data_IF_480460151009
#
_entry.id   IF_480460151009
#
_cell.length_a   1.000
_cell.length_b   1.000
_cell.length_c   1.000
_cell.angle_alpha   90.00
_cell.angle_beta   90.00
_cell.angle_gamma   90.00
#
_symmetry.space_group_name_H-M   'P 1'
#
loop_
_entity.id
_entity.type
_entity.pdbx_description
1 polymer ?
#
# COMPACT_ATOMS: atom_id res chain seq x y z
N UNK A 1 51.18 18.06 -3.14
CA UNK A 1 49.88 18.11 -2.29
C UNK A 1 49.38 17.59 -3.12
N UNK A 2 48.45 16.57 -2.91
CA UNK A 2 47.44 15.23 -3.37
C UNK A 2 45.68 15.45 -2.64
N UNK A 3 45.60 15.44 -2.89
CA UNK A 3 44.01 15.26 -3.05
C UNK A 3 43.29 14.52 -3.98
N UNK A 4 42.92 13.60 -4.69
CA UNK A 4 41.95 12.96 -5.70
C UNK A 4 40.39 12.73 -5.05
N UNK A 5 40.07 13.66 -6.55
CA UNK A 5 38.37 13.44 -6.16
C UNK A 5 38.27 12.03 -5.82
N UNK A 6 37.07 11.15 -5.14
CA UNK A 6 36.85 10.18 -5.32
C UNK A 6 35.18 9.78 -5.54
N UNK A 7 35.60 9.16 -6.35
CA UNK A 7 34.02 8.80 -7.07
C UNK A 7 32.87 8.27 -6.14
N UNK A 8 31.74 8.67 -5.34
CA UNK A 8 31.15 7.58 -5.22
C UNK A 8 29.79 7.22 -6.20
N UNK A 9 30.42 5.89 -6.36
CA UNK A 9 29.07 5.47 -7.33
C UNK A 9 28.26 5.04 -6.63
N UNK A 10 27.53 5.66 -7.15
CA UNK A 10 26.13 5.05 -6.39
C UNK A 10 25.91 3.63 -6.91
N UNK A 11 25.42 2.58 -6.40
CA UNK A 11 25.57 1.22 -6.92
C UNK A 11 24.12 0.85 -6.94
N UNK A 12 23.31 1.20 -7.89
CA UNK A 12 22.12 0.90 -8.41
C UNK A 12 22.16 -0.63 -8.14
N UNK A 13 21.54 -1.29 -7.21
CA UNK A 13 21.31 -3.16 -7.33
C UNK A 13 20.48 -3.03 -8.02
N UNK A 14 20.50 -3.57 -9.28
CA UNK A 14 19.82 -4.40 -9.98
C UNK A 14 19.90 -5.96 -9.26
N UNK A 15 18.51 -6.27 -9.86
CA UNK A 15 18.09 -8.02 -9.00
C UNK A 15 19.19 -8.69 -9.33
N UNK A 16 20.12 -8.79 -10.80
CA UNK A 16 20.80 -9.82 -11.13
C UNK A 16 22.29 -10.12 -9.91
N UNK A 17 22.47 -9.06 -9.25
CA UNK A 17 23.83 -8.81 -8.13
C UNK A 17 23.45 -9.63 -6.97
N UNK A 18 22.18 -9.68 -6.69
CA UNK A 18 21.44 -10.56 -5.79
C UNK A 18 21.51 -12.10 -5.53
N UNK A 19 21.11 -12.25 -6.90
CA UNK A 19 21.27 -14.01 -7.41
C UNK A 19 22.46 -14.31 -7.72
N UNK A 20 23.78 -13.05 -8.17
CA UNK A 20 24.89 -14.12 -8.03
C UNK A 20 25.53 -14.30 -6.82
N UNK A 21 25.07 -13.23 -6.06
CA UNK A 21 25.81 -13.10 -4.17
C UNK A 21 25.06 -14.32 -3.45
N UNK A 22 24.02 -14.74 -4.05
CA UNK A 22 22.88 -15.73 -3.13
C UNK A 22 23.82 -17.18 -3.97
N UNK A 23 24.28 -17.40 -4.98
CA UNK A 23 24.89 -18.28 -5.66
C UNK A 23 26.29 -18.36 -5.47
N UNK A 24 27.09 -17.81 -4.48
CA UNK A 24 28.16 -17.66 -4.42
C UNK A 24 28.15 -18.60 -2.92
N UNK A 25 27.09 -17.55 -1.92
CA UNK A 25 27.29 -18.26 -0.85
C UNK A 25 26.52 -19.52 -0.47
N UNK A 26 25.73 -20.04 -1.53
CA UNK A 26 25.28 -21.68 -1.45
C UNK A 26 26.28 -22.61 -2.06
N UNK A 27 27.29 -22.10 -2.56
CA UNK A 27 28.70 -23.12 -3.66
C UNK A 27 29.23 -23.00 -2.02
N UNK A 28 29.61 -21.97 -1.23
CA UNK A 28 30.53 -21.81 0.14
C UNK A 28 29.88 -22.88 1.19
N UNK A 29 28.75 -22.84 0.95
CA UNK A 29 28.23 -23.30 2.22
C UNK A 29 27.74 -25.15 1.81
N UNK A 30 28.00 -25.68 0.48
CA UNK A 30 28.11 -26.89 -0.32
C UNK A 30 29.62 -27.22 0.02
N UNK A 31 30.33 -26.28 0.31
CA UNK A 31 31.78 -26.46 0.44
C UNK A 31 31.77 -27.00 1.52
N UNK A 32 31.53 -26.00 2.10
CA UNK A 32 31.95 -26.47 3.90
C UNK A 32 31.16 -27.76 4.49
N UNK A 33 30.30 -28.02 3.80
CA UNK A 33 29.27 -29.56 4.33
C UNK A 33 29.50 -30.78 3.84
N UNK A 34 30.58 -30.02 2.42
CA UNK A 34 31.23 -31.30 2.02
C UNK A 34 32.62 -31.43 2.84
N UNK A 35 33.29 -30.86 3.62
CA UNK A 35 34.70 -30.69 3.96
C UNK A 35 34.40 -30.93 5.41
N UNK A 36 33.09 -31.83 6.04
CA UNK A 36 32.87 -32.06 6.85
C UNK A 36 32.08 -33.29 6.57
N UNK A 37 33.11 -34.32 7.64
CA UNK A 37 31.91 -35.34 8.60
C UNK A 37 30.54 -35.09 9.04
N UNK A 38 29.84 -34.83 8.10
CA UNK A 38 28.37 -34.42 9.21
C UNK A 38 27.57 -35.87 9.44
N UNK A 39 27.90 -35.51 10.94
CA UNK A 39 26.44 -36.28 11.41
C UNK A 39 25.33 -36.63 10.95
N UNK A 40 24.28 -37.58 10.56
CA UNK A 40 22.90 -37.77 10.23
C UNK A 40 22.18 -36.69 10.79
N UNK A 41 22.40 -36.48 12.17
CA UNK A 41 21.80 -35.85 13.04
C UNK A 41 22.07 -34.50 12.79
N UNK A 42 23.15 -33.71 12.39
CA UNK A 42 23.37 -32.40 12.10
C UNK A 42 23.01 -32.24 10.41
N UNK A 43 22.98 -33.00 9.43
CA UNK A 43 22.70 -33.42 8.18
C UNK A 43 21.27 -32.73 8.35
N UNK A 44 19.89 -33.37 9.05
CA UNK A 44 18.81 -33.58 8.73
C UNK A 44 18.43 -31.98 9.75
N UNK A 45 19.28 -31.72 10.95
CA UNK A 45 19.17 -30.25 11.41
C UNK A 45 18.75 -28.84 10.30
N UNK A 46 20.18 -29.24 9.66
CA UNK A 46 20.13 -28.24 8.18
C UNK A 46 18.87 -28.16 7.30
N UNK A 47 18.70 -29.70 6.96
CA UNK A 47 17.63 -29.92 6.17
C UNK A 47 16.22 -29.52 6.47
N UNK A 48 15.80 -29.28 7.82
CA UNK A 48 14.96 -28.78 8.99
C UNK A 48 15.08 -27.53 8.97
N UNK A 49 16.13 -26.77 8.81
CA UNK A 49 16.25 -25.49 9.34
C UNK A 49 15.94 -24.56 7.50
N UNK A 50 16.70 -25.41 6.36
CA UNK A 50 16.64 -24.80 5.13
C UNK A 50 15.16 -25.04 4.67
N UNK A 51 14.49 -26.16 4.73
CA UNK A 51 13.23 -26.46 4.54
C UNK A 51 12.14 -25.24 5.19
N UNK A 52 12.69 -25.11 6.16
CA UNK A 52 11.48 -23.77 6.96
C UNK A 52 11.84 -22.49 6.21
N UNK A 53 12.84 -22.21 6.53
CA UNK A 53 13.24 -21.17 5.79
C UNK A 53 13.02 -20.76 4.34
N UNK A 54 12.74 -21.63 3.34
CA UNK A 54 12.25 -21.28 1.92
C UNK A 54 10.83 -21.92 2.36
N UNK A 55 10.13 -22.09 2.81
CA UNK A 55 9.02 -22.22 3.15
C UNK A 55 8.53 -20.74 4.06
N UNK A 56 9.46 -20.01 4.65
CA UNK A 56 9.00 -18.41 5.20
C UNK A 56 8.82 -17.39 4.12
N UNK A 57 10.24 -17.80 2.81
CA UNK A 57 9.98 -17.14 2.06
C UNK A 57 8.95 -17.11 0.85
N UNK A 58 8.41 -18.36 0.45
CA UNK A 58 7.24 -18.73 -0.38
C UNK A 58 5.95 -18.45 0.20
N UNK A 59 5.31 -18.26 1.42
CA UNK A 59 4.16 -18.10 2.15
C UNK A 59 4.10 -16.79 1.93
N UNK A 60 4.86 -16.05 2.26
CA UNK A 60 4.74 -14.45 1.91
C UNK A 60 4.19 -13.92 0.54
N UNK A 61 4.91 -14.80 -0.34
CA UNK A 61 4.14 -14.26 -1.95
C UNK A 61 2.94 -14.83 -2.31
N UNK A 62 2.63 -15.95 -2.02
CA UNK A 62 1.45 -17.23 -2.23
C UNK A 62 0.17 -16.91 -1.82
N UNK A 63 0.24 -16.47 -0.35
CA UNK A 63 -0.79 -16.29 0.57
C UNK A 63 -1.33 -14.58 -0.29
N UNK A 64 -0.68 -13.51 -0.40
CA UNK A 64 -1.01 -12.27 -0.46
C UNK A 64 -2.10 -12.38 -1.80
N UNK A 65 -1.24 -13.20 -2.96
CA UNK A 65 -2.33 -13.36 -4.15
C UNK A 65 -3.76 -14.13 -3.86
N UNK A 66 -3.85 -15.47 -3.32
CA UNK A 66 -4.64 -16.08 -2.64
C UNK A 66 -5.93 -15.42 -1.98
N UNK A 67 -5.64 -14.08 -0.91
CA UNK A 67 -6.12 -13.33 -0.48
C UNK A 67 -7.36 -12.39 -1.95
N UNK A 68 -5.91 -12.00 -2.57
CA UNK A 68 -6.62 -10.71 -3.56
C UNK A 68 -7.56 -11.73 -4.48
N UNK A 69 -7.74 -12.58 -4.91
CA UNK A 69 -8.69 -13.23 -5.54
C UNK A 69 -9.72 -13.72 -4.77
N UNK A 70 -9.79 -13.74 -3.21
CA UNK A 70 -11.24 -13.76 -2.69
C UNK A 70 -11.71 -12.59 -2.53
N UNK A 71 -10.87 -11.49 -2.64
CA UNK A 71 -11.39 -10.07 -2.14
C UNK A 71 -12.06 -9.99 -3.44
N UNK A 72 -11.87 -10.34 -4.82
CA UNK A 72 -12.20 -10.02 -5.97
C UNK A 72 -13.82 -11.00 -6.44
N UNK A 73 -14.09 -11.89 -5.83
CA UNK A 73 -15.25 -12.41 -6.07
C UNK A 73 -16.15 -11.89 -5.50
N UNK A 74 -17.43 -11.47 -6.37
CA UNK A 74 -18.96 -10.95 -6.03
C UNK A 74 -19.73 -12.03 -5.49
N UNK A 75 -19.22 -13.10 -6.09
CA UNK A 75 -20.41 -13.47 -6.14
C UNK A 75 -20.82 -14.92 -5.32
N UNK A 76 -19.81 -14.92 -4.21
CA UNK A 76 -19.55 -16.06 -3.10
C UNK A 76 -20.38 -15.70 -1.45
N UNK A 77 -20.68 -16.63 -1.37
CA UNK A 77 -22.06 -16.40 -0.26
C UNK A 77 -21.37 -16.20 0.71
N UNK A 78 -21.39 -15.19 2.37
CA UNK A 78 -20.74 -14.63 3.26
C UNK A 78 -20.24 -16.17 4.13
N UNK A 79 -21.07 -17.02 3.98
CA UNK A 79 -20.70 -17.97 4.70
C UNK A 79 -19.19 -18.91 4.30
N UNK A 80 -19.28 -19.33 2.86
CA UNK A 80 -18.48 -19.68 2.31
C UNK A 80 -17.13 -19.18 2.10
N UNK A 81 -16.73 -17.83 1.75
CA UNK A 81 -15.83 -16.67 2.78
C UNK A 81 -15.38 -16.61 3.51
N UNK A 82 -16.38 -16.78 4.51
CA UNK A 82 -15.88 -17.08 5.99
C UNK A 82 -14.94 -18.71 6.62
N UNK A 83 -15.86 -19.50 5.53
CA UNK A 83 -14.98 -20.77 6.08
C UNK A 83 -13.84 -21.03 5.01
N UNK A 84 -13.72 -20.80 3.92
CA UNK A 84 -12.42 -20.48 3.34
C UNK A 84 -11.18 -19.56 3.88
N UNK A 85 -11.55 -18.41 4.43
CA UNK A 85 -11.30 -17.74 5.14
C UNK A 85 -10.73 -18.45 6.28
N UNK A 86 -11.25 -18.99 7.07
CA UNK A 86 -10.46 -19.66 8.51
C UNK A 86 -10.13 -21.19 8.25
N UNK A 87 -10.29 -22.09 6.68
CA UNK A 87 -8.89 -22.99 6.32
C UNK A 87 -7.69 -21.91 5.92
N UNK A 88 -7.90 -21.17 5.18
CA UNK A 88 -6.40 -20.18 5.00
C UNK A 88 -5.86 -19.39 5.75
N UNK A 89 -6.72 -19.07 7.04
CA UNK A 89 -5.70 -18.74 8.50
C UNK A 89 -5.31 -20.11 9.63
N UNK A 90 -6.05 -21.46 9.53
CA UNK A 90 -5.33 -22.74 9.94
C UNK A 90 -4.16 -23.20 9.06
N UNK A 91 -4.45 -22.97 7.60
CA UNK A 91 -2.88 -23.08 6.61
C UNK A 91 -1.85 -22.66 6.34
N UNK A 92 -2.41 -21.05 7.07
CA UNK A 92 -1.18 -20.25 6.74
C UNK A 92 -0.95 -19.45 8.08
N UNK A 93 0.12 -19.47 8.97
CA UNK A 93 -0.11 -18.68 10.20
C UNK A 93 0.48 -17.61 9.81
N UNK A 94 0.01 -16.09 9.83
CA UNK A 94 -0.11 -14.91 8.98
C UNK A 94 0.36 -14.41 10.25
N UNK A 95 2.26 -14.16 9.81
CA UNK A 95 2.83 -14.11 10.28
C UNK A 95 2.55 -12.38 10.32
N UNK A 96 2.32 -11.92 11.67
CA UNK A 96 2.30 -10.75 12.39
C UNK A 96 3.10 -9.76 12.14
N UNK A 97 4.32 -9.29 11.30
CA UNK A 97 5.15 -8.73 10.77
C UNK A 97 4.84 -8.47 9.25
N UNK A 98 4.45 -9.33 8.35
CA UNK A 98 3.89 -8.72 7.15
C UNK A 98 2.19 -8.13 7.38
N UNK A 99 1.37 -8.70 8.27
CA UNK A 99 0.14 -8.48 8.29
C UNK A 99 0.34 -6.54 9.02
N UNK A 100 1.43 -5.91 9.58
CA UNK A 100 1.63 -5.11 10.48
C UNK A 100 1.88 -3.31 9.34
N UNK A 101 2.88 -4.38 8.25
CA UNK A 101 3.30 -3.51 6.95
C UNK A 101 2.29 -3.01 6.35
N UNK A 102 1.51 -4.28 5.97
CA UNK A 102 0.04 -4.20 5.36
C UNK A 102 -1.03 -3.19 5.79
N UNK A 103 -1.48 -3.37 6.66
CA UNK A 103 -2.44 -2.87 7.90
C UNK A 103 -1.51 -1.06 7.84
N UNK A 104 -0.67 -1.09 7.56
CA UNK A 104 0.24 0.85 8.08
C UNK A 104 0.46 1.28 6.17
N UNK A 105 0.33 0.40 5.29
CA UNK A 105 0.31 0.93 4.23
C UNK A 105 -1.18 1.30 3.70
N UNK A 106 -2.20 0.11 4.19
CA UNK A 106 -3.85 0.48 4.08
C UNK A 106 -4.33 2.10 4.76
N UNK A 107 -3.89 2.55 5.87
CA UNK A 107 -3.52 3.42 6.53
C UNK A 107 -3.07 4.97 6.16
N UNK A 108 -1.75 4.89 5.46
CA UNK A 108 -1.58 5.97 4.90
C UNK A 108 -2.01 6.01 3.85
N UNK A 109 -2.68 5.32 2.73
CA UNK A 109 -3.31 5.33 1.71
C UNK A 109 -4.53 6.36 2.15
N UNK A 110 -5.27 5.66 2.81
CA UNK A 110 -6.51 6.61 3.35
C UNK A 110 -6.32 7.89 4.03
N UNK A 111 -5.29 7.89 4.30
CA UNK A 111 -4.98 9.30 5.19
C UNK A 111 -4.79 10.17 4.19
N UNK A 112 -3.73 9.72 3.24
CA UNK A 112 -3.90 10.42 1.42
C UNK A 112 -4.95 10.92 0.97
N UNK A 113 -5.94 9.91 1.13
CA UNK A 113 -7.39 10.19 0.53
C UNK A 113 -7.79 11.52 0.74
N UNK A 114 -7.94 11.17 2.08
CA UNK A 114 -9.02 12.00 3.35
C UNK A 114 -7.92 13.36 3.16
N UNK A 115 -6.77 13.78 3.10
CA UNK A 115 -6.49 14.60 2.84
C UNK A 115 -6.52 15.63 1.44
N UNK A 116 -6.39 14.75 0.72
CA UNK A 116 -6.80 15.38 -0.88
C UNK A 116 -8.21 15.70 -1.17
N UNK A 117 -9.43 14.87 0.04
CA UNK A 117 -10.89 15.65 -0.31
C UNK A 117 -10.72 17.05 0.76
N UNK A 118 -10.27 16.67 1.59
CA UNK A 118 -9.85 18.31 2.22
C UNK A 118 -9.57 19.39 1.58
N UNK A 119 -8.57 19.78 0.98
CA UNK A 119 -8.41 20.35 0.02
C UNK A 119 -8.76 20.80 -1.08
N UNK A 120 -9.72 19.24 -2.00
CA UNK A 120 -10.86 19.79 -2.79
C UNK A 120 -11.78 21.14 -2.37
N UNK A 121 -12.49 20.39 -1.13
CA UNK A 121 -13.48 21.21 -0.38
C UNK A 121 -12.92 22.31 0.36
N UNK A 122 -11.96 22.81 0.52
CA UNK A 122 -10.89 24.01 0.77
C UNK A 122 -11.17 24.53 -0.46
N UNK A 123 -10.76 24.34 -1.74
CA UNK A 123 -10.39 25.09 -2.78
C UNK A 123 -11.66 25.37 -3.83
N UNK A 124 -12.55 24.61 -3.18
CA UNK A 124 -14.12 24.88 -4.04
C UNK A 124 -14.41 25.84 -3.08
N UNK A 125 -14.17 25.93 -1.71
CA UNK A 125 -14.70 26.34 -1.03
C UNK A 125 -14.60 27.84 -1.28
N UNK A 126 -13.25 28.20 -1.11
CA UNK A 126 -12.10 29.48 -1.61
C UNK A 126 -12.82 29.97 -2.90
N UNK A 127 -13.05 29.08 -4.14
CA UNK A 127 -13.65 29.70 -5.01
C UNK A 127 -14.81 30.25 -5.33
N UNK A 128 -15.56 29.89 -3.96
CA UNK A 128 -16.71 30.49 -3.99
C UNK A 128 -16.93 31.57 -3.19
N UNK A 129 -15.76 32.37 -2.15
CA UNK A 129 -15.99 32.99 -1.37
C UNK A 129 -14.87 34.20 -1.97
N UNK A 130 -13.84 33.79 -2.62
CA UNK A 130 -12.75 34.74 -3.37
C UNK A 130 -13.23 35.07 -4.80
N UNK A 131 -13.63 36.35 -4.84
CA UNK A 131 -14.46 36.37 -6.19
C UNK A 131 -13.07 36.54 -7.41
N UNK A 132 -13.22 35.60 -8.37
CA UNK A 132 -11.35 35.72 -9.32
C UNK A 132 -11.99 37.47 -9.94
N UNK A 133 -10.76 37.30 -10.29
CA UNK A 133 -10.60 39.03 -10.82
C UNK A 133 -11.32 39.05 -12.19
N UNK A 134 -11.70 40.15 -12.73
CA UNK A 134 -12.47 40.03 -13.57
C UNK A 134 -12.03 39.67 -15.05
N UNK A 135 -10.72 39.80 -15.42
CA UNK A 135 -10.37 38.47 -16.89
C UNK A 135 -10.79 37.10 -16.23
N UNK A 136 -10.80 36.70 -15.28
CA UNK A 136 -11.18 35.40 -15.00
C UNK A 136 -13.13 34.85 -15.23
N UNK A 137 -13.53 35.73 -15.14
CA UNK A 137 -14.97 35.88 -14.99
C UNK A 137 -15.46 35.31 -16.42
N UNK A 138 -15.56 34.26 -17.03
CA UNK A 138 -15.54 33.97 -18.92
C UNK A 138 -17.00 33.67 -18.56
N UNK A 139 -18.28 33.38 -17.87
CA UNK A 139 -19.46 33.38 -18.27
C UNK A 139 -20.24 33.22 -17.05
N UNK A 140 -21.02 34.34 -16.79
CA UNK A 140 -22.26 34.57 -15.63
C UNK A 140 -23.54 33.92 -16.16
N UNK A 141 -23.97 32.93 -15.56
CA UNK A 141 -25.24 32.53 -15.52
C UNK A 141 -26.73 33.03 -15.53
N UNK A 142 -26.53 33.78 -14.42
CA UNK A 142 -27.54 34.73 -14.02
C UNK A 142 -27.14 35.80 -13.09
N UNK A 143 -27.55 36.62 -13.12
CA UNK A 143 -27.17 37.65 -12.72
C UNK A 143 -28.34 38.45 -11.89
N UNK A 144 -27.95 38.84 -10.32
CA UNK A 144 -28.75 39.40 -9.47
C UNK A 144 -28.62 40.94 -9.32
N UNK A 145 -28.26 41.22 -10.15
CA UNK A 145 -27.61 42.70 -9.93
C UNK A 145 -26.68 43.09 -11.08
N UNK A 146 -26.25 44.10 -11.84
CA UNK A 146 -25.12 44.58 -12.98
C UNK A 146 -23.99 44.04 -12.16
N UNK A 147 -23.11 44.20 -11.11
CA UNK A 147 -21.85 43.43 -11.02
C UNK A 147 -22.16 42.45 -10.19
N UNK A 148 -23.10 41.53 -9.88
CA UNK A 148 -22.92 40.46 -9.41
C UNK A 148 -23.91 39.43 -9.70
N UNK A 149 -23.42 37.81 -9.68
CA UNK A 149 -24.72 37.01 -10.43
C UNK A 149 -24.21 35.83 -10.16
N UNK A 150 -24.43 34.54 -10.24
CA UNK A 150 -23.92 33.08 -10.28
C UNK A 150 -23.16 32.61 -11.66
N UNK A 151 -21.80 32.47 -11.18
CA UNK A 151 -20.86 32.86 -12.27
C UNK A 151 -21.12 31.09 -12.43
N UNK A 152 -19.85 30.84 -13.91
CA UNK A 152 -19.79 29.58 -14.40
C UNK A 152 -19.12 28.61 -12.92
N UNK A 153 -18.51 29.34 -12.38
CA UNK A 153 -17.09 29.28 -11.42
C UNK A 153 -17.40 28.48 -10.25
N UNK A 154 -19.11 29.07 -9.72
CA UNK A 154 -19.76 28.11 -8.88
C UNK A 154 -20.50 27.16 -8.99
N UNK A 155 -21.03 27.10 -10.05
CA UNK A 155 -21.35 26.36 -10.36
C UNK A 155 -20.63 24.68 -10.63
N UNK A 156 -19.41 25.32 -11.26
CA UNK A 156 -18.10 23.90 -11.17
C UNK A 156 -17.25 23.54 -9.70
N UNK A 157 -17.34 24.61 -8.94
CA UNK A 157 -16.92 25.02 -7.32
C UNK A 157 -17.93 24.06 -6.83
N UNK A 158 -19.23 24.00 -6.60
CA UNK A 158 -20.12 23.50 -6.03
C UNK A 158 -20.08 21.93 -6.37
N UNK A 159 -19.67 21.49 -7.87
CA UNK A 159 -19.71 19.95 -8.37
C UNK A 159 -18.11 19.57 -7.50
N UNK A 160 -17.15 20.47 -7.25
CA UNK A 160 -15.88 19.98 -6.76
C UNK A 160 -15.98 19.75 -5.17
N UNK A 161 -17.06 20.51 -4.47
CA UNK A 161 -17.25 20.21 -2.84
C UNK A 161 -17.83 19.23 -2.67
N UNK A 162 -18.96 19.20 -3.62
CA UNK A 162 -19.88 17.70 -3.71
C UNK A 162 -19.10 16.21 -4.42
N UNK A 163 -18.06 16.26 -4.77
CA UNK A 163 -17.24 15.53 -5.08
C UNK A 163 -16.01 15.21 -4.28
N UNK A 164 -15.44 16.21 -3.49
CA UNK A 164 -14.75 16.32 -2.07
C UNK A 164 -15.48 15.63 -0.99
N UNK A 165 -17.07 15.92 -1.21
CA UNK A 165 -17.80 15.49 0.15
C UNK A 165 -17.84 13.81 -0.12
N UNK A 166 -18.25 13.60 -1.30
CA UNK A 166 -18.14 11.97 -1.57
C UNK A 166 -16.88 10.91 -1.28
N UNK A 167 -16.07 11.80 -1.78
CA UNK A 167 -14.42 10.92 -1.53
C UNK A 167 -14.08 11.44 0.15
N UNK A 168 -14.33 11.75 1.13
CA UNK A 168 -14.54 12.01 2.61
C UNK A 168 -15.27 10.85 3.02
N UNK A 169 -16.64 10.99 2.84
CA UNK A 169 -17.44 10.02 3.35
C UNK A 169 -17.20 8.70 2.60
N UNK A 170 -16.82 8.26 1.54
CA UNK A 170 -16.92 6.81 1.14
C UNK A 170 -15.62 6.64 2.14
N UNK A 171 -14.10 7.27 2.37
CA UNK A 171 -13.33 7.08 3.05
C UNK A 171 -13.24 6.83 4.51
N UNK A 172 -14.30 7.24 4.86
CA UNK A 172 -14.61 7.33 6.37
C UNK A 172 -15.05 6.17 6.42
N UNK A 173 -16.35 5.24 5.76
CA UNK A 173 -17.44 4.61 5.97
C UNK A 173 -16.64 3.43 5.43
N UNK A 174 -15.55 3.08 4.45
CA UNK A 174 -14.88 2.01 4.38
C UNK A 174 -13.37 2.03 5.37
N UNK A 175 -13.59 2.76 6.41
CA UNK A 175 -12.75 2.35 7.29
C UNK A 175 -13.77 1.41 8.57
N UNK A 176 -13.48 0.24 8.98
CA UNK A 176 -14.09 -0.32 9.66
C UNK A 176 -13.75 0.15 10.95
N UNK A 177 -14.59 0.80 11.83
CA UNK A 177 -13.45 1.23 13.51
C UNK A 177 -13.08 -0.04 14.07
N UNK A 178 -11.90 -0.17 13.75
CA UNK A 178 -10.82 -0.45 14.83
C UNK A 178 -10.77 0.58 16.18
N UNK A 179 -12.14 0.32 17.23
CA UNK A 179 -11.46 1.19 18.28
C UNK A 179 -12.00 -0.02 19.25
N UNK A 180 -11.05 -1.35 19.25
CA UNK A 180 -11.31 -1.94 20.73
C UNK A 180 -9.55 -2.60 20.63
N UNK A 181 -8.95 -1.97 21.02
CA UNK A 181 -7.44 -1.67 22.01
C UNK A 181 -8.11 -1.27 23.23
N UNK A 182 -7.82 -2.20 24.17
CA UNK A 182 -7.93 -2.28 25.76
C UNK A 182 -9.10 -3.14 26.71
N UNK A 183 -8.87 -4.17 26.72
CA UNK A 183 -9.03 -4.95 27.63
C UNK A 183 -8.41 -6.32 27.87
#
# INVERSE_FOLDING_TARGET
>A
MRIKANNIKEEVTTGTDVELAVEQKLNEVAALLNGHQLDEEKMKYFQDKFSSTLQNCSAGIEAIDAFKIIDEREDASREELLNEFSTLLLSNKVDSRVAGKYIKAKRIKNLVLIAIALTMITLGLAMIVIPAPPYFELFTIYYFTPNDGITLMDVISCIIILIGIYLLVRTLYNEPLSSNTNE
#
